data_IF_216240208797
#
_entry.id   IF_216240208797
#
_cell.length_a   1.000
_cell.length_b   1.000
_cell.length_c   1.000
_cell.angle_alpha   90.00
_cell.angle_beta   90.00
_cell.angle_gamma   90.00
#
_symmetry.space_group_name_H-M   'P 1'
#
loop_
_entity.id
_entity.type
_entity.pdbx_description
1 polymer ?
#
# COMPACT_ATOMS: atom_id res chain seq x y z
N UNK A 1 -8.18 -13.15 -23.21
CA UNK A 1 -9.10 -13.32 -21.89
C UNK A 1 -7.75 -14.04 -20.76
N UNK A 2 -7.97 -13.12 -19.67
CA UNK A 2 -6.52 -13.45 -18.73
C UNK A 2 -7.04 -14.13 -17.53
N UNK A 3 -7.33 -15.47 -17.58
CA UNK A 3 -8.06 -15.98 -15.26
C UNK A 3 -7.05 -15.17 -15.28
N UNK A 4 -7.36 -14.27 -13.55
CA UNK A 4 -6.82 -14.05 -12.64
C UNK A 4 -6.80 -15.47 -11.78
N UNK A 5 -5.56 -15.45 -11.08
CA UNK A 5 -5.50 -16.63 -10.18
C UNK A 5 -6.76 -15.75 -8.78
N UNK A 6 -7.18 -17.18 -8.14
CA UNK A 6 -7.48 -16.48 -6.45
C UNK A 6 -6.43 -16.13 -6.11
N UNK A 7 -5.20 -16.35 -6.08
CA UNK A 7 -4.13 -15.87 -5.71
C UNK A 7 -3.91 -14.72 -5.71
N UNK A 8 -3.67 -13.68 -7.12
CA UNK A 8 -3.84 -12.60 -7.82
C UNK A 8 -5.11 -12.11 -6.87
N UNK A 9 -6.10 -12.03 -7.42
CA UNK A 9 -6.98 -11.52 -6.64
C UNK A 9 -6.85 -11.30 -5.34
N UNK A 10 -6.22 -12.22 -4.05
CA UNK A 10 -6.27 -11.93 -3.19
C UNK A 10 -5.05 -11.20 -2.65
N UNK A 11 -3.77 -10.75 -3.66
CA UNK A 11 -2.84 -9.64 -3.93
C UNK A 11 -3.14 -8.45 -4.27
N UNK A 12 -4.60 -8.08 -4.65
CA UNK A 12 -4.85 -7.10 -5.41
C UNK A 12 -5.50 -6.72 -4.40
N UNK A 13 -6.43 -7.54 -3.71
CA UNK A 13 -7.07 -6.82 -2.86
C UNK A 13 -6.58 -6.19 -1.44
N UNK A 14 -5.29 -7.11 -1.20
CA UNK A 14 -4.42 -6.79 -0.08
C UNK A 14 -3.86 -5.66 -0.28
N UNK A 15 -3.32 -5.36 -1.25
CA UNK A 15 -2.68 -4.10 -1.98
C UNK A 15 -3.57 -2.58 -2.16
N UNK A 16 -5.03 -3.12 -2.35
CA UNK A 16 -5.78 -1.76 -2.17
C UNK A 16 -6.40 -1.53 -0.36
N UNK A 17 -5.83 -2.42 0.18
CA UNK A 17 -5.92 -1.95 1.40
C UNK A 17 -5.26 -1.26 2.36
N UNK A 18 -3.63 -1.72 1.48
CA UNK A 18 -2.44 -1.23 2.00
C UNK A 18 -2.70 0.33 1.73
N UNK A 19 -3.09 0.73 0.38
CA UNK A 19 -3.22 2.03 -0.70
C UNK A 19 -3.85 3.28 0.67
N UNK A 20 -4.98 2.67 1.08
CA UNK A 20 -5.83 3.44 1.57
C UNK A 20 -5.06 3.52 2.98
N UNK A 21 -4.61 2.60 3.31
CA UNK A 21 -4.37 2.86 5.21
C UNK A 21 -2.96 4.11 5.19
N UNK A 22 -2.55 3.35 3.80
CA UNK A 22 -1.17 4.71 3.77
C UNK A 22 -1.45 5.54 3.17
N UNK A 23 -2.80 6.14 2.53
CA UNK A 23 -3.23 7.37 1.89
C UNK A 23 -3.96 8.18 3.14
N UNK A 24 -4.33 7.52 4.28
CA UNK A 24 -5.48 7.68 5.19
C UNK A 24 -4.00 8.73 6.41
N UNK A 25 -4.32 9.74 7.43
CA UNK A 25 -3.70 10.91 7.66
C UNK A 25 -3.25 9.84 9.32
N UNK A 26 -5.26 9.06 9.27
CA UNK A 26 -5.08 8.15 10.66
C UNK A 26 -3.85 7.77 10.84
N UNK A 27 -3.45 6.99 9.67
CA UNK A 27 -2.75 5.79 9.44
C UNK A 27 -1.17 6.59 9.67
N UNK A 28 -1.03 7.51 9.74
CA UNK A 28 0.31 8.36 10.15
C UNK A 28 1.17 7.71 10.93
N UNK A 29 0.74 7.21 12.45
CA UNK A 29 1.97 6.62 13.04
C UNK A 29 1.84 5.05 12.97
N UNK A 30 1.70 4.54 12.00
CA UNK A 30 1.92 3.00 11.57
C UNK A 30 3.18 3.51 10.79
N UNK A 31 3.96 2.23 10.82
CA UNK A 31 5.33 2.06 9.41
C UNK A 31 4.65 1.74 8.35
N UNK A 32 5.02 1.46 7.04
CA UNK A 32 4.96 0.87 5.85
C UNK A 32 4.81 -0.53 6.28
N UNK A 33 5.78 -0.60 6.96
CA UNK A 33 5.56 -2.29 6.97
C UNK A 33 4.81 -2.66 7.99
N UNK A 34 4.00 -2.17 9.38
CA UNK A 34 3.38 -2.88 9.83
C UNK A 34 2.34 -2.83 9.42
N UNK A 35 1.78 -2.20 8.20
CA UNK A 35 0.57 -2.10 7.62
C UNK A 35 0.50 -3.05 6.35
N UNK A 36 1.56 -3.37 5.78
CA UNK A 36 1.99 -4.62 4.74
C UNK A 36 1.53 -5.34 5.78
N UNK A 37 2.27 -5.97 6.66
CA UNK A 37 1.84 -7.12 7.95
C UNK A 37 0.35 -7.28 8.08
N UNK A 38 -0.15 -6.13 8.32
CA UNK A 38 -1.99 -6.33 9.18
C UNK A 38 -2.65 -6.83 7.64
N UNK A 39 -1.92 -6.12 6.52
CA UNK A 39 -3.20 -7.03 5.17
C UNK A 39 -2.27 -8.26 4.94
N UNK A 40 -1.62 -8.66 5.75
CA UNK A 40 -0.95 -10.23 5.35
C UNK A 40 0.18 -10.55 4.81
N UNK A 41 0.80 -9.81 4.04
CA UNK A 41 2.31 -9.72 3.25
C UNK A 41 2.92 -10.14 4.72
N UNK A 42 4.15 -11.47 4.64
CA UNK A 42 4.84 -11.68 4.84
C UNK A 42 6.06 -11.14 4.85
N UNK A 43 6.44 -10.75 3.50
CA UNK A 43 7.85 -10.38 3.12
C UNK A 43 7.71 -8.55 2.95
N UNK A 44 8.45 -7.77 3.46
CA UNK A 44 8.21 -6.35 2.70
C UNK A 44 8.76 -5.89 1.20
N UNK A 45 9.91 -6.78 1.30
CA UNK A 45 10.64 -6.99 -0.09
C UNK A 45 9.32 -7.10 -1.19
N UNK A 46 8.83 -8.66 -1.02
CA UNK A 46 7.77 -8.73 -2.07
C UNK A 46 6.76 -7.56 -2.23
N UNK A 47 6.16 -7.33 -0.83
CA UNK A 47 5.00 -6.14 -1.19
C UNK A 47 5.42 -5.22 -1.83
N UNK A 48 6.85 -4.15 -1.60
CA UNK A 48 7.27 -3.11 -1.90
C UNK A 48 6.96 -3.44 -4.04
N UNK A 49 7.52 -4.54 -4.04
CA UNK A 49 7.54 -5.05 -5.95
C UNK A 49 6.49 -5.04 -6.29
N UNK A 50 5.18 -6.01 -5.42
CA UNK A 50 4.04 -5.87 -6.06
C UNK A 50 2.86 -4.28 -5.80
N UNK A 51 3.53 -3.85 -4.98
CA UNK A 51 2.66 -2.26 -4.72
C UNK A 51 3.48 -1.44 -6.11
N UNK A 52 4.29 -1.25 -5.85
CA UNK A 52 4.91 -0.77 -7.24
C UNK A 52 4.77 -1.20 -8.76
N UNK A 53 4.85 -1.81 -9.06
CA UNK A 53 3.94 -3.04 -10.11
C UNK A 53 2.27 -2.09 -10.51
N UNK A 54 1.90 -2.61 -9.08
CA UNK A 54 0.14 -1.76 -9.22
C UNK A 54 -0.08 -0.27 -9.00
N UNK A 55 0.67 0.31 -8.45
CA UNK A 55 0.42 1.39 -8.59
C UNK A 55 1.61 2.28 -9.10
N UNK A 56 2.50 2.33 -9.59
CA UNK A 56 3.57 2.82 -10.08
C UNK A 56 4.37 4.06 -8.98
N UNK A 57 4.40 3.88 -7.98
CA UNK A 57 5.10 4.54 -6.75
C UNK A 57 5.40 3.44 -5.59
N UNK A 58 6.38 3.96 -4.72
CA UNK A 58 6.45 2.79 -3.69
C UNK A 58 5.72 3.49 -2.61
N UNK A 59 5.05 1.92 -1.98
CA UNK A 59 4.51 2.72 -0.50
C UNK A 59 4.75 4.10 0.56
N UNK A 60 6.10 4.15 0.33
CA UNK A 60 6.95 5.25 1.31
C UNK A 60 6.77 6.63 0.08
N UNK A 61 6.40 6.54 -1.03
CA UNK A 61 6.23 7.83 -1.81
C UNK A 61 4.59 7.91 -1.79
N UNK A 62 3.65 7.25 -1.42
CA UNK A 62 2.28 7.00 -1.40
C UNK A 62 2.00 8.00 -0.21
N UNK A 63 2.50 7.50 0.96
CA UNK A 63 2.76 8.04 2.47
C UNK A 63 3.13 9.55 2.00
N UNK A 64 4.45 9.53 1.95
CA UNK A 64 4.99 11.17 1.56
C UNK A 64 3.79 11.91 0.96
N UNK A 65 2.75 11.89 -0.15
CA UNK A 65 2.38 12.28 -1.14
C UNK A 65 1.12 12.60 0.01
N UNK A 66 0.33 11.96 0.88
CA UNK A 66 -0.41 11.86 1.58
C UNK A 66 -0.09 12.93 2.63
N UNK A 67 1.19 13.21 3.11
CA UNK A 67 1.48 13.13 4.01
C UNK A 67 1.80 14.71 3.61
N UNK A 68 2.11 15.59 2.58
CA UNK A 68 2.31 16.88 2.22
C UNK A 68 0.82 17.11 1.87
N UNK A 69 -0.19 16.62 1.24
CA UNK A 69 -1.33 16.80 0.86
C UNK A 69 -1.96 17.45 2.15
N UNK A 70 -2.26 16.74 3.02
CA UNK A 70 -2.69 17.53 4.63
C UNK A 70 -1.95 18.89 4.75
N UNK A 71 -0.39 18.84 4.85
CA UNK A 71 0.35 19.91 5.12
C UNK A 71 0.11 21.16 3.91
N UNK A 72 -0.94 21.23 3.20
CA UNK A 72 -1.07 22.02 2.26
C UNK A 72 -2.65 22.41 2.42
N UNK A 73 -3.32 21.88 3.31
CA UNK A 73 -5.17 22.13 3.25
C UNK A 73 -4.88 22.70 4.83
N UNK A 74 -4.27 22.84 5.69
CA UNK A 74 -4.44 23.47 6.40
C UNK A 74 -3.42 25.08 6.15
#
# INVERSE_FOLDING_TARGET
>A
DQSVTVNELIILKRLEGCQRDLSSLGGAHLQVGQIAYAWGFSNISHFSKRYRAQYGESPTETRQRAAAAAMAAD
#
